data_IF_098571615401
#
_entry.id   IF_098571615401
#
_cell.length_a   1.000
_cell.length_b   1.000
_cell.length_c   1.000
_cell.angle_alpha   90.00
_cell.angle_beta   90.00
_cell.angle_gamma   90.00
#
_symmetry.space_group_name_H-M   'P 1'
#
loop_
_entity.id
_entity.type
_entity.pdbx_description
1 polymer ?
#
# COMPACT_ATOMS: atom_id res chain seq x y z
N UNK A 1 -13.10 1.82 24.01
CA UNK A 1 -11.84 2.67 23.74
C UNK A 1 -11.10 2.41 22.41
N UNK A 2 -11.86 3.82 21.43
CA UNK A 2 -11.26 3.91 20.12
C UNK A 2 -10.02 4.04 19.97
N UNK A 3 -8.59 3.81 19.75
CA UNK A 3 -7.76 3.65 19.70
C UNK A 3 -7.34 4.36 18.17
N UNK A 4 -6.53 5.24 18.28
CA UNK A 4 -6.27 5.99 16.98
C UNK A 4 -5.82 5.02 15.91
N UNK A 5 -5.78 4.83 14.74
CA UNK A 5 -4.89 4.10 13.62
C UNK A 5 -3.25 4.03 14.06
N UNK A 6 -3.02 5.11 14.16
CA UNK A 6 -1.28 5.28 14.52
C UNK A 6 -0.59 4.46 16.01
N UNK A 7 -2.09 4.50 16.74
CA UNK A 7 -1.27 4.04 18.24
C UNK A 7 -0.24 2.59 18.33
N UNK A 8 -1.00 1.40 17.45
CA UNK A 8 0.24 0.27 17.23
C UNK A 8 1.45 0.84 17.23
N UNK A 9 1.72 1.28 15.94
CA UNK A 9 2.47 1.85 15.52
C UNK A 9 3.58 2.95 16.52
N UNK A 10 2.92 3.93 17.07
CA UNK A 10 3.57 4.53 18.34
C UNK A 10 4.12 3.53 19.56
N UNK A 11 3.28 2.79 20.26
CA UNK A 11 3.34 1.68 21.06
C UNK A 11 4.61 0.75 20.59
N UNK A 12 4.78 0.49 19.02
CA UNK A 12 5.88 -0.30 19.20
C UNK A 12 7.16 0.55 19.07
N UNK A 13 7.03 1.73 18.41
CA UNK A 13 8.37 2.96 18.62
C UNK A 13 8.73 2.62 19.69
N UNK A 14 8.18 2.97 20.89
CA UNK A 14 8.20 3.35 22.30
C UNK A 14 8.57 2.15 22.78
N UNK A 15 8.44 1.01 22.53
CA UNK A 15 8.98 -0.31 23.20
C UNK A 15 10.23 -0.73 22.44
N UNK A 16 10.44 -0.44 21.43
CA UNK A 16 11.84 -0.78 20.50
C UNK A 16 12.97 0.21 20.90
N UNK A 17 12.44 1.66 21.36
CA UNK A 17 13.18 2.37 22.11
C UNK A 17 13.95 2.30 23.31
N UNK A 18 12.83 1.39 23.92
CA UNK A 18 13.33 1.22 25.34
C UNK A 18 14.09 -0.08 25.57
N UNK A 19 13.89 -1.16 24.39
CA UNK A 19 14.71 -2.30 24.38
C UNK A 19 16.31 -1.83 24.09
N UNK A 20 16.39 -0.99 23.39
CA UNK A 20 17.71 0.15 22.77
C UNK A 20 18.35 1.04 23.69
N UNK A 21 17.69 1.03 24.94
CA UNK A 21 18.20 1.86 25.92
C UNK A 21 18.04 3.60 25.48
N UNK A 22 17.31 3.83 24.09
CA UNK A 22 16.87 4.83 23.85
C UNK A 22 16.37 5.89 24.58
N UNK A 23 16.75 6.96 25.43
CA UNK A 23 15.76 7.95 25.67
C UNK A 23 14.72 8.99 24.70
N UNK A 24 13.71 9.46 24.90
CA UNK A 24 13.49 10.47 24.02
C UNK A 24 14.59 11.69 23.76
N UNK A 25 15.10 11.96 24.71
CA UNK A 25 16.14 12.93 24.16
C UNK A 25 17.47 12.69 23.16
N UNK A 26 17.76 11.50 23.50
CA UNK A 26 18.99 10.46 22.45
C UNK A 26 18.40 10.20 21.43
N UNK A 27 16.80 10.13 21.09
CA UNK A 27 16.43 9.57 19.67
C UNK A 27 15.62 10.81 19.30
N UNK A 28 15.81 12.23 19.77
CA UNK A 28 15.66 13.48 18.92
C UNK A 28 16.53 13.79 18.80
N UNK A 29 17.98 13.70 19.22
CA UNK A 29 19.24 13.83 18.65
C UNK A 29 19.45 13.11 17.70
N UNK A 30 19.14 11.77 17.38
CA UNK A 30 19.44 11.04 16.04
C UNK A 30 18.68 11.41 14.88
N UNK A 31 17.80 12.07 15.62
CA UNK A 31 17.01 11.97 14.04
C UNK A 31 16.98 13.52 13.35
N UNK A 32 17.52 14.57 14.61
CA UNK A 32 17.73 16.16 14.49
C UNK A 32 16.24 17.07 14.36
N UNK A 33 15.10 16.11 14.98
CA UNK A 33 14.30 16.74 15.72
C UNK A 33 14.41 17.73 17.34
N UNK A 34 13.46 18.57 17.74
CA UNK A 34 13.50 19.11 18.70
C UNK A 34 12.62 17.86 19.84
N UNK A 35 13.13 17.97 20.95
CA UNK A 35 12.53 17.04 22.07
C UNK A 35 11.33 17.09 22.51
N UNK A 36 10.70 18.53 22.74
CA UNK A 36 9.43 18.26 23.04
C UNK A 36 8.61 18.35 22.06
N UNK A 37 8.86 18.87 20.66
CA UNK A 37 8.11 17.78 19.38
C UNK A 37 7.92 16.23 19.64
N UNK A 38 9.13 15.78 19.55
CA UNK A 38 8.89 14.41 19.59
C UNK A 38 8.44 13.38 20.71
N UNK A 39 8.15 14.28 21.79
CA UNK A 39 7.77 13.66 23.24
C UNK A 39 5.94 13.97 22.82
N UNK A 40 6.10 14.88 22.43
CA UNK A 40 3.94 15.02 21.44
C UNK A 40 3.81 13.90 20.96
N UNK A 41 4.68 14.03 19.54
CA UNK A 41 4.38 13.07 18.58
C UNK A 41 4.71 11.49 19.13
N UNK A 42 5.33 11.15 19.88
CA UNK A 42 5.22 9.69 20.58
C UNK A 42 4.40 10.03 21.80
N UNK A 43 3.67 10.62 22.21
CA UNK A 43 2.65 10.44 23.03
C UNK A 43 1.01 10.62 22.20
N UNK A 44 1.53 10.71 20.95
CA UNK A 44 0.02 10.91 19.76
C UNK A 44 -0.68 12.16 20.16
N UNK A 45 -0.05 12.81 20.55
CA UNK A 45 -0.54 14.58 20.40
C UNK A 45 -0.56 15.24 19.12
N UNK A 46 0.58 15.06 18.54
CA UNK A 46 0.92 15.65 16.87
C UNK A 46 1.17 14.38 16.29
N UNK A 47 0.60 14.80 15.05
CA UNK A 47 0.84 13.40 13.75
C UNK A 47 2.30 13.11 13.84
N UNK A 48 2.51 11.90 13.34
CA UNK A 48 3.92 11.69 13.04
C UNK A 48 4.48 11.67 11.43
N UNK A 49 5.14 12.61 11.15
CA UNK A 49 5.19 12.90 9.60
C UNK A 49 6.39 11.47 9.08
N UNK A 50 6.14 11.21 7.83
CA UNK A 50 7.11 10.08 7.06
C UNK A 50 8.54 10.73 7.52
N UNK A 51 8.81 11.59 7.31
CA UNK A 51 10.58 12.26 7.64
C UNK A 51 11.11 11.68 9.08
N UNK A 52 9.68 12.09 9.97
CA UNK A 52 10.23 11.79 11.45
C UNK A 52 10.31 10.07 11.30
N UNK A 53 9.19 9.29 10.87
CA UNK A 53 9.05 7.87 10.76
C UNK A 53 10.70 7.25 10.10
N UNK A 54 11.19 7.82 9.03
CA UNK A 54 12.05 7.01 8.35
C UNK A 54 13.37 7.42 9.41
N UNK A 55 13.39 8.59 10.22
CA UNK A 55 14.44 8.82 10.92
C UNK A 55 14.34 8.01 12.06
N UNK A 56 13.17 7.80 12.84
CA UNK A 56 12.87 7.07 13.92
C UNK A 56 13.37 5.53 13.80
N UNK A 57 13.05 5.32 12.44
CA UNK A 57 12.95 3.41 11.86
C UNK A 57 14.73 3.44 11.34
N UNK A 58 15.47 4.21 11.26
CA UNK A 58 16.89 4.46 10.93
C UNK A 58 17.55 4.86 12.27
N UNK A 59 17.20 5.76 13.48
CA UNK A 59 18.13 5.39 14.58
C UNK A 59 17.34 4.12 15.08
N UNK A 60 16.66 3.51 15.25
CA UNK A 60 16.29 2.52 15.86
C UNK A 60 16.43 1.04 14.87
N UNK A 61 17.46 0.89 13.74
CA UNK A 61 17.49 0.26 12.46
C UNK A 61 16.79 -1.14 12.93
N UNK A 62 15.39 0.14 12.58
CA UNK A 62 14.16 -1.15 12.18
C UNK A 62 14.20 -1.35 11.45
N UNK A 63 13.85 -2.81 10.66
CA UNK A 63 13.24 -3.47 9.33
C UNK A 63 12.30 -3.18 8.61
N UNK A 64 11.91 -3.48 7.27
CA UNK A 64 10.55 -3.38 7.16
C UNK A 64 9.93 -4.73 7.58
N UNK A 65 10.40 -6.00 8.08
CA UNK A 65 9.87 -6.70 8.70
C UNK A 65 9.33 -6.66 10.36
N UNK A 66 10.33 -5.33 10.91
CA UNK A 66 9.57 -5.37 12.04
C UNK A 66 8.77 -4.17 12.23
N UNK A 67 8.69 -3.18 11.19
CA UNK A 67 7.21 -2.39 11.05
C UNK A 67 6.00 -3.18 10.40
N UNK A 68 5.79 -4.33 9.78
CA UNK A 68 4.82 -5.30 9.18
C UNK A 68 4.09 -5.98 10.02
N UNK A 69 5.13 -6.08 11.28
CA UNK A 69 3.96 -7.04 12.47
C UNK A 69 3.07 -6.20 13.42
N UNK A 70 2.85 -4.64 12.80
CA UNK A 70 2.00 -3.76 13.68
C UNK A 70 0.47 -4.53 12.61
N UNK A 71 -0.45 -5.11 14.07
CA UNK A 71 -1.63 -5.05 13.64
C UNK A 71 -2.51 -3.43 13.58
N UNK A 72 -2.16 -3.18 12.23
CA UNK A 72 -3.39 -2.06 12.02
C UNK A 72 -5.00 -2.24 12.16
N UNK A 73 -5.21 -1.79 13.59
CA UNK A 73 -6.75 -1.66 13.73
C UNK A 73 -7.69 -1.69 12.76
N UNK A 74 -7.98 -2.41 11.81
CA UNK A 74 -8.93 -1.93 11.14
C UNK A 74 -8.97 -2.84 9.55
N UNK A 75 -7.42 -3.82 9.72
CA UNK A 75 -7.60 -4.86 8.03
C UNK A 75 -9.06 -5.69 8.74
N UNK A 76 -9.10 -6.61 7.97
CA UNK A 76 -10.65 -7.46 8.08
C UNK A 76 -9.92 -8.94 8.53
N UNK A 77 -10.27 -9.00 9.44
CA UNK A 77 -10.27 -10.47 9.81
C UNK A 77 -10.02 -11.70 9.31
N UNK A 78 -9.41 -12.09 8.26
CA UNK A 78 -8.96 -12.70 6.96
C UNK A 78 -8.66 -14.18 8.31
N UNK A 79 -9.29 -14.74 8.87
CA UNK A 79 -8.67 -16.40 9.47
C UNK A 79 -9.91 -16.85 9.98
N UNK A 80 -10.78 -16.65 9.53
CA UNK A 80 -12.38 -17.44 10.42
C UNK A 80 -13.12 -18.29 8.84
N UNK A 81 -12.63 -19.12 8.11
CA UNK A 81 -12.56 -20.43 7.52
C UNK A 81 -12.21 -21.39 7.40
N UNK A 82 -11.58 -21.83 8.35
CA UNK A 82 -11.41 -23.34 7.96
C UNK A 82 -12.16 -24.60 7.95
N UNK A 83 -12.51 -25.38 6.73
CA UNK A 83 -13.42 -26.23 6.53
C UNK A 83 -13.16 -26.96 7.27
N UNK A 84 -14.06 -27.57 8.22
CA UNK A 84 -13.91 -29.38 9.06
C UNK A 84 -13.84 -30.38 7.77
N UNK A 85 -13.00 -31.57 7.76
CA UNK A 85 -12.91 -32.68 6.66
C UNK A 85 -14.25 -33.24 7.02
N UNK A 86 -14.99 -33.24 5.72
CA UNK A 86 -16.07 -34.25 5.51
C UNK A 86 -15.97 -35.75 5.17
N UNK A 87 -16.63 -36.26 6.68
CA UNK A 87 -16.84 -37.55 6.74
C UNK A 87 -17.04 -38.69 5.58
N UNK A 88 -15.79 -39.53 5.62
CA UNK A 88 -16.17 -40.92 5.07
C UNK A 88 -17.51 -41.58 4.57
N UNK A 89 -18.24 -41.78 3.07
CA UNK A 89 -19.32 -42.44 2.84
C UNK A 89 -18.76 -43.94 3.26
N UNK A 90 -19.54 -45.39 3.90
CA UNK A 90 -19.42 -46.42 3.93
C UNK A 90 -19.59 -47.24 2.71
N UNK A 91 -18.91 -47.99 2.39
CA UNK A 91 -19.27 -48.84 1.24
C UNK A 91 -20.17 -50.19 1.62
N UNK A 92 -21.13 -50.18 1.19
CA UNK A 92 -22.09 -51.10 1.06
C UNK A 92 -22.78 -51.81 -0.17
N UNK A 93 -22.55 -52.83 -0.52
CA UNK A 93 -22.84 -54.07 -1.06
C UNK A 93 -23.71 -53.21 -2.75
N UNK A 94 -23.19 -54.45 -3.53
CA UNK A 94 -23.94 -54.54 -4.88
C UNK A 94 -22.95 -55.53 -5.72
N UNK A 95 -22.94 -56.44 -6.35
CA UNK A 95 -22.99 -57.67 -6.97
C UNK A 95 -22.79 -57.12 -8.61
N UNK A 96 -21.79 -57.94 -9.72
CA UNK A 96 -21.89 -57.38 -10.99
C UNK A 96 -22.69 -58.22 -12.26
N UNK A 97 -22.59 -57.17 -13.61
CA UNK A 97 -22.26 -57.94 -14.32
C UNK A 97 -21.23 -58.04 -14.93
N UNK A 98 -20.90 -59.07 -16.22
CA UNK A 98 -19.84 -59.61 -16.72
C UNK A 98 -19.87 -58.81 -18.30
N UNK A 99 -18.57 -58.64 -19.03
CA UNK A 99 -18.56 -58.69 -20.56
C UNK A 99 -17.93 -57.63 -20.66
N UNK A 100 -15.94 -58.03 -21.07
CA UNK A 100 -15.70 -58.00 -22.25
C UNK A 100 -15.19 -57.15 -23.01
N UNK A 101 -13.51 -56.99 -23.09
CA UNK A 101 -13.22 -55.81 -23.97
C UNK A 101 -11.91 -55.21 -23.37
N UNK A 102 -10.86 -56.51 -23.62
CA UNK A 102 -9.07 -56.02 -23.63
C UNK A 102 -9.03 -55.19 -24.70
N UNK A 103 -7.81 -54.03 -23.83
CA UNK A 103 -7.46 -53.56 -24.85
C UNK A 103 -6.48 -52.81 -23.62
N UNK A 104 -5.28 -52.66 -23.87
CA UNK A 104 -4.21 -51.31 -23.69
C UNK A 104 -3.40 -51.44 -22.09
N UNK A 105 -2.72 -52.25 -21.79
CA UNK A 105 -1.25 -52.38 -20.79
C UNK A 105 -0.61 -50.61 -20.88
N UNK A 106 -1.10 -50.08 -19.87
CA UNK A 106 -0.08 -49.13 -19.23
C UNK A 106 -0.58 -48.33 -18.01
N UNK A 107 -0.12 -49.34 -16.82
CA UNK A 107 -0.65 -48.59 -15.41
C UNK A 107 0.21 -49.12 -14.17
N UNK A 108 1.78 -48.16 -14.35
CA UNK A 108 2.02 -47.99 -13.03
C UNK A 108 3.46 -47.35 -13.02
N UNK A 109 3.42 -46.68 -13.07
CA UNK A 109 4.96 -46.09 -12.22
C UNK A 109 4.90 -44.31 -11.99
N UNK A 110 4.04 -43.67 -10.96
CA UNK A 110 4.30 -43.41 -9.60
C UNK A 110 6.35 -43.05 -9.64
N UNK A 111 6.13 -42.03 -9.07
CA UNK A 111 7.13 -40.88 -8.48
C UNK A 111 7.81 -39.90 -9.70
N UNK A 112 7.97 -38.86 -9.10
CA UNK A 112 8.34 -37.87 -8.56
C UNK A 112 8.59 -36.44 -9.71
N UNK A 113 7.45 -35.54 -8.83
CA UNK A 113 7.99 -34.37 -8.54
C UNK A 113 6.99 -33.61 -7.39
N UNK A 114 7.88 -33.06 -6.90
CA UNK A 114 7.18 -32.26 -5.19
C UNK A 114 7.07 -30.95 -5.71
N UNK A 115 6.88 -29.81 -6.56
CA UNK A 115 6.71 -28.78 -6.67
C UNK A 115 6.96 -27.90 -5.35
N UNK A 116 7.56 -26.89 -5.41
CA UNK A 116 7.80 -26.02 -4.26
C UNK A 116 6.54 -25.24 -3.97
N UNK A 117 6.29 -25.00 -2.50
CA UNK A 117 5.46 -23.92 -2.01
C UNK A 117 5.39 -22.40 -2.88
N UNK A 118 4.00 -22.15 -2.79
CA UNK A 118 4.03 -20.54 -3.45
C UNK A 118 4.58 -20.11 -1.67
N UNK A 119 5.47 -19.65 -1.73
CA UNK A 119 5.53 -18.89 -0.80
C UNK A 119 5.19 -17.53 -0.98
N UNK A 120 4.69 -16.66 0.05
CA UNK A 120 4.22 -15.28 0.05
C UNK A 120 4.32 -14.42 -0.45
N UNK A 121 4.83 -13.76 -1.40
CA UNK A 121 5.36 -13.07 -2.13
C UNK A 121 5.54 -11.58 -1.14
N UNK A 122 6.30 -11.14 -0.53
CA UNK A 122 6.60 -9.62 -0.14
C UNK A 122 6.57 -8.75 -0.98
N UNK A 123 5.32 -7.88 -0.50
CA UNK A 123 4.92 -6.65 -1.69
C UNK A 123 5.91 -5.39 -2.18
N UNK A 124 7.33 -5.59 -1.58
CA UNK A 124 8.00 -4.40 -2.05
C UNK A 124 9.63 -5.19 -2.34
N UNK A 125 9.91 -6.35 -2.15
CA UNK A 125 11.18 -6.46 -2.41
C UNK A 125 11.56 -7.58 -3.44
N UNK A 126 10.12 -8.33 -4.26
CA UNK A 126 10.41 -9.34 -5.26
C UNK A 126 11.00 -7.96 -6.77
N UNK A 127 11.99 -8.37 -6.51
CA UNK A 127 13.01 -8.05 -7.85
C UNK A 127 11.88 -7.57 -9.24
N UNK A 128 12.16 -6.48 -9.62
CA UNK A 128 11.84 -5.90 -11.19
C UNK A 128 12.31 -7.42 -11.66
N UNK A 129 11.28 -8.27 -12.55
CA UNK A 129 11.60 -9.37 -13.28
C UNK A 129 12.07 -9.02 -14.68
N UNK A 130 13.67 -9.47 -14.84
CA UNK A 130 14.47 -8.49 -16.03
C UNK A 130 13.27 -9.62 -17.22
N UNK A 131 12.65 -10.45 -17.33
CA UNK A 131 11.84 -11.20 -18.19
C UNK A 131 10.35 -11.66 -18.04
N UNK A 132 10.05 -10.40 -16.69
CA UNK A 132 8.45 -10.29 -16.48
C UNK A 132 7.75 -9.32 -17.42
N UNK A 133 6.22 -8.89 -16.76
CA UNK A 133 5.42 -8.21 -17.31
C UNK A 133 6.04 -6.89 -16.70
N UNK A 134 7.29 -5.98 -17.63
CA UNK A 134 7.68 -4.50 -17.58
C UNK A 134 6.32 -3.46 -16.80
N UNK A 135 5.40 -3.73 -17.67
CA UNK A 135 4.02 -2.69 -17.61
C UNK A 135 3.30 -2.81 -16.05
N UNK A 136 3.32 -3.93 -15.30
CA UNK A 136 2.80 -3.98 -14.26
C UNK A 136 3.91 -3.56 -13.42
N UNK A 137 4.75 -3.68 -13.52
CA UNK A 137 6.27 -3.47 -12.84
C UNK A 137 6.37 -1.91 -12.26
N UNK A 138 6.18 -1.43 -13.83
CA UNK A 138 6.48 -0.05 -13.54
C UNK A 138 5.39 1.09 -13.12
N UNK A 139 4.04 0.33 -13.14
CA UNK A 139 2.79 0.85 -13.19
C UNK A 139 2.41 0.59 -11.17
N UNK A 140 3.21 -0.44 -10.71
CA UNK A 140 3.17 -0.88 -9.09
C UNK A 140 3.90 0.02 -8.81
N UNK A 141 5.45 0.38 -9.49
CA UNK A 141 6.14 1.56 -9.01
C UNK A 141 5.63 3.07 -9.04
N UNK A 142 5.31 3.57 -9.98
CA UNK A 142 4.80 4.65 -10.38
C UNK A 142 3.93 4.88 -9.13
N UNK A 143 2.67 3.78 -9.17
CA UNK A 143 1.67 3.95 -7.77
C UNK A 143 1.96 3.94 -6.53
N UNK A 144 2.99 3.50 -5.84
CA UNK A 144 3.81 3.59 -4.58
C UNK A 144 4.73 4.38 -4.39
N UNK A 145 5.53 5.42 -5.83
CA UNK A 145 6.28 6.57 -5.38
C UNK A 145 5.11 7.74 -5.38
N UNK A 146 3.89 8.04 -5.99
CA UNK A 146 2.63 8.44 -5.51
C UNK A 146 2.90 9.73 -7.09
N UNK A 147 3.51 8.78 -7.94
CA UNK A 147 3.18 9.64 -9.64
C UNK A 147 2.18 10.22 -9.95
N UNK A 148 1.97 10.77 -10.57
CA UNK A 148 0.69 10.85 -11.52
C UNK A 148 1.70 10.03 -12.89
N UNK A 149 0.53 9.34 -13.56
CA UNK A 149 0.45 8.49 -14.45
C UNK A 149 -0.08 8.79 -15.72
N UNK A 150 0.53 8.52 -16.87
CA UNK A 150 -0.15 8.31 -18.38
C UNK A 150 0.09 7.32 -18.86
N UNK A 151 -0.55 6.52 -18.92
CA UNK A 151 -1.02 5.10 -19.97
C UNK A 151 -1.27 5.35 -21.00
N UNK A 152 -0.63 4.77 -21.88
CA UNK A 152 -1.00 4.53 -23.51
C UNK A 152 -0.94 3.41 -23.70
N UNK A 153 -2.74 2.95 -24.20
CA UNK A 153 -2.96 1.83 -24.63
C UNK A 153 -3.50 1.81 -26.20
N UNK A 154 -2.62 0.24 -27.07
CA UNK A 154 -3.44 0.08 -28.10
C UNK A 154 -4.80 -0.12 -28.36
N UNK A 155 -5.38 0.43 -28.83
CA UNK A 155 -6.73 0.87 -29.08
C UNK A 155 -7.19 -0.32 -29.52
N UNK A 156 -6.65 -1.47 -30.61
CA UNK A 156 -7.35 -2.35 -31.32
C UNK A 156 -7.75 -3.14 -30.24
N UNK A 157 -6.60 -3.37 -29.12
CA UNK A 157 -6.89 -4.34 -27.62
C UNK A 157 -7.41 -4.30 -27.01
N UNK A 158 -7.63 -2.81 -26.93
CA UNK A 158 -8.81 -3.20 -26.05
C UNK A 158 -10.16 -2.74 -26.29
N UNK A 159 -11.03 -2.91 -26.93
CA UNK A 159 -11.97 -3.13 -28.07
C UNK A 159 -13.06 -3.66 -26.91
N UNK A 160 -12.39 -4.77 -26.13
CA UNK A 160 -13.67 -5.75 -24.99
C UNK A 160 -13.00 -5.09 -23.76
N UNK A 161 -12.60 -3.60 -23.53
CA UNK A 161 -11.99 -3.25 -22.42
C UNK A 161 -13.16 -2.85 -20.76
N UNK A 162 -14.36 -2.58 -21.54
CA UNK A 162 -15.13 -1.93 -21.13
C UNK A 162 -15.38 0.01 -21.48
N UNK A 163 -14.16 0.04 -21.59
CA UNK A 163 -14.55 1.44 -22.11
C UNK A 163 -15.35 1.91 -23.46
N UNK A 164 -16.41 3.15 -23.13
CA UNK A 164 -17.45 3.20 -24.07
C UNK A 164 -16.93 3.07 -25.36
N UNK A 165 -17.71 2.65 -26.23
CA UNK A 165 -17.36 2.80 -27.56
C UNK A 165 -17.22 4.23 -28.45
N UNK A 166 -17.42 5.24 -27.64
CA UNK A 166 -17.69 6.52 -28.22
C UNK A 166 -16.07 7.35 -27.88
N UNK A 167 -16.00 6.50 -26.67
CA UNK A 167 -14.61 7.06 -26.44
C UNK A 167 -13.70 6.78 -27.42
N UNK A 168 -13.79 5.42 -27.41
CA UNK A 168 -12.10 4.35 -28.48
C UNK A 168 -12.46 5.21 -30.01
N UNK A 169 -13.77 5.37 -30.53
CA UNK A 169 -13.20 6.07 -31.49
C UNK A 169 -13.06 7.56 -31.71
N UNK A 170 -12.76 8.15 -30.71
CA UNK A 170 -11.87 9.42 -30.61
C UNK A 170 -10.66 8.81 -30.68
N UNK A 171 -9.81 8.18 -30.04
CA UNK A 171 -8.60 7.37 -29.95
C UNK A 171 -8.38 5.95 -31.19
N UNK A 172 -8.37 6.18 -32.21
CA UNK A 172 -8.40 4.87 -32.88
C UNK A 172 -6.86 4.25 -32.91
N UNK A 173 -5.89 4.66 -32.79
CA UNK A 173 -4.82 4.27 -32.52
C UNK A 173 -4.32 3.72 -31.16
N UNK A 174 -4.07 5.00 -30.25
CA UNK A 174 -3.88 5.02 -28.93
C UNK A 174 -4.72 5.69 -28.08
N UNK A 175 -4.94 4.90 -26.96
CA UNK A 175 -5.99 5.67 -25.74
C UNK A 175 -5.45 5.57 -24.77
N UNK A 176 -5.12 7.19 -24.49
CA UNK A 176 -5.00 7.72 -23.47
C UNK A 176 -5.53 7.78 -21.95
N UNK A 177 -4.92 7.32 -21.22
CA UNK A 177 -5.70 7.60 -19.66
C UNK A 177 -4.26 7.83 -18.71
N UNK A 178 -5.06 8.91 -18.00
CA UNK A 178 -4.10 9.80 -17.30
C UNK A 178 -4.58 8.59 -16.14
N UNK A 179 -3.48 8.80 -14.75
CA UNK A 179 -4.17 8.46 -13.44
C UNK A 179 -3.32 9.20 -12.89
N UNK A 180 -4.46 10.52 -11.83
CA UNK A 180 -3.73 11.45 -11.13
C UNK A 180 -3.18 10.50 -9.70
N UNK A 181 -2.32 11.18 -8.98
CA UNK A 181 -1.72 10.58 -7.68
C UNK A 181 -2.81 10.42 -6.74
N UNK A 182 -3.58 11.57 -6.78
CA UNK A 182 -4.78 11.59 -5.73
C UNK A 182 -5.70 10.58 -5.61
N UNK A 183 -5.92 10.37 -7.63
CA UNK A 183 -6.95 9.50 -7.78
C UNK A 183 -6.77 8.12 -7.16
N UNK A 184 -5.69 7.43 -7.57
CA UNK A 184 -5.48 5.99 -7.19
C UNK A 184 -5.29 5.67 -5.45
N UNK A 185 -5.20 7.08 -4.56
CA UNK A 185 -4.97 6.57 -3.37
C UNK A 185 -6.05 6.45 -2.67
N UNK A 186 -7.25 6.77 -3.58
CA UNK A 186 -8.77 6.35 -3.19
C UNK A 186 -9.43 5.23 -4.39
N UNK A 187 -8.67 4.51 -5.35
CA UNK A 187 -9.19 3.57 -6.33
C UNK A 187 -8.57 2.30 -6.73
N UNK A 188 -9.94 1.31 -5.98
CA UNK A 188 -9.44 -0.14 -6.31
C UNK A 188 -8.12 -0.44 -7.58
N UNK A 189 -7.52 -0.18 -7.97
CA UNK A 189 -6.66 -0.90 -8.77
C UNK A 189 -6.31 -2.49 -8.46
N UNK A 190 -6.81 -3.63 -9.14
CA UNK A 190 -6.46 -4.59 -9.30
C UNK A 190 -5.50 -5.12 -10.44
N UNK A 191 -4.45 -5.55 -9.76
CA UNK A 191 -3.50 -6.05 -10.47
C UNK A 191 -3.94 -7.70 -11.11
N UNK A 192 -4.01 -8.28 -12.15
CA UNK A 192 -4.58 -9.52 -12.00
C UNK A 192 -3.28 -10.38 -13.15
N UNK A 193 -3.63 -11.70 -13.40
CA UNK A 193 -2.50 -12.29 -14.03
C UNK A 193 -2.04 -11.68 -15.27
N UNK A 194 -2.84 -11.96 -16.32
CA UNK A 194 -3.15 -11.18 -17.37
C UNK A 194 -3.77 -10.06 -17.54
N UNK A 195 -4.53 -8.84 -16.69
CA UNK A 195 -4.42 -7.82 -16.85
C UNK A 195 -4.61 -6.96 -15.70
N UNK A 196 -5.15 -5.28 -16.15
CA UNK A 196 -5.27 -4.57 -15.05
C UNK A 196 -6.51 -4.10 -14.78
N UNK A 197 -7.15 -4.16 -13.32
CA UNK A 197 -8.77 -4.05 -13.50
C UNK A 197 -8.58 -2.68 -12.87
N UNK A 198 -9.38 -1.48 -13.41
CA UNK A 198 -9.54 -0.12 -13.07
C UNK A 198 -11.25 0.42 -12.83
N UNK A 199 -11.33 1.32 -12.00
CA UNK A 199 -12.48 2.12 -12.51
C UNK A 199 -11.98 3.36 -12.88
N UNK A 200 -12.53 3.73 -14.48
CA UNK A 200 -12.50 5.16 -14.67
C UNK A 200 -13.65 5.60 -14.97
N UNK A 201 -13.79 7.08 -15.07
CA UNK A 201 -14.79 8.25 -14.84
C UNK A 201 -14.86 8.61 -16.69
N UNK A 202 -15.44 8.67 -17.26
CA UNK A 202 -15.85 8.81 -18.12
C UNK A 202 -17.10 9.63 -18.21
N UNK A 203 -17.94 9.72 -18.56
CA UNK A 203 -19.57 10.18 -18.60
C UNK A 203 -20.36 9.34 -17.51
N UNK A 204 -19.89 8.31 -17.25
CA UNK A 204 -20.21 7.61 -15.37
C UNK A 204 -19.04 6.66 -15.16
N UNK A 205 -19.13 6.40 -14.41
CA UNK A 205 -18.32 5.25 -13.60
C UNK A 205 -18.03 3.70 -14.51
N UNK A 206 -17.29 3.77 -15.02
CA UNK A 206 -17.05 2.36 -16.06
C UNK A 206 -15.96 0.86 -14.89
N UNK A 207 -15.93 0.08 -14.73
CA UNK A 207 -14.97 -1.33 -14.58
C UNK A 207 -14.38 -1.24 -15.69
N UNK A 208 -13.07 -1.14 -15.81
CA UNK A 208 -12.41 -1.25 -17.33
C UNK A 208 -11.18 -2.36 -16.93
N UNK A 209 -11.28 -3.27 -17.63
CA UNK A 209 -10.05 -4.31 -17.30
C UNK A 209 -9.22 -4.31 -18.66
N UNK A 210 -7.47 -3.78 -18.66
CA UNK A 210 -6.95 -3.74 -20.23
C UNK A 210 -6.22 -4.88 -19.99
N UNK A 211 -5.65 -5.73 -20.89
CA UNK A 211 -4.93 -6.67 -20.68
C UNK A 211 -3.39 -6.08 -21.08
N UNK A 212 -2.54 -6.73 -20.23
CA UNK A 212 -0.98 -6.38 -19.86
C UNK A 212 -0.32 -5.98 -21.19
N UNK A 213 -0.34 -6.35 -22.22
CA UNK A 213 -0.04 -6.49 -23.76
C UNK A 213 -1.13 -5.15 -24.76
N UNK A 214 -1.81 -4.54 -24.02
CA UNK A 214 -2.04 -3.64 -24.39
C UNK A 214 -1.68 -2.17 -24.09
N UNK A 215 -0.45 -2.37 -22.91
CA UNK A 215 -0.19 -1.05 -22.82
C UNK A 215 1.03 -0.53 -23.40
N UNK A 216 1.12 -0.10 -24.55
CA UNK A 216 2.34 0.32 -25.14
C UNK A 216 3.22 1.39 -24.50
N UNK A 217 2.54 2.47 -23.44
CA UNK A 217 3.93 3.16 -22.90
C UNK A 217 3.49 3.33 -21.39
N UNK A 218 4.08 3.63 -20.56
CA UNK A 218 4.00 4.18 -19.03
C UNK A 218 4.59 5.32 -19.07
N UNK A 219 4.05 6.23 -18.45
CA UNK A 219 4.55 7.59 -18.35
C UNK A 219 4.25 8.15 -16.86
N UNK A 220 5.93 8.06 -16.21
CA UNK A 220 5.76 8.57 -14.68
C UNK A 220 6.22 10.13 -14.27
N UNK A 221 5.34 10.75 -13.97
CA UNK A 221 5.60 12.27 -13.35
C UNK A 221 5.29 12.02 -12.33
N UNK A 222 7.01 12.50 -11.50
CA UNK A 222 6.90 12.98 -10.01
C UNK A 222 6.13 14.02 -9.74
N UNK A 223 5.49 14.10 -8.57
CA UNK A 223 4.88 15.28 -8.06
C UNK A 223 6.03 16.25 -7.78
N UNK A 224 6.17 17.38 -8.03
CA UNK A 224 6.76 18.55 -6.92
C UNK A 224 7.13 18.27 -5.88
N UNK A 225 7.79 18.60 -5.02
CA UNK A 225 7.71 18.18 -3.60
C UNK A 225 7.03 19.48 -2.85
N UNK A 226 6.40 19.00 -2.09
CA UNK A 226 5.26 20.34 -1.40
C UNK A 226 5.84 20.83 -0.59
N UNK A 227 6.49 22.21 -1.08
CA UNK A 227 7.11 23.16 -0.82
C UNK A 227 6.00 24.31 0.77
N UNK A 228 4.97 23.31 0.94
CA UNK A 228 4.09 24.01 1.76
C UNK A 228 4.49 23.87 3.65
N UNK A 229 6.05 23.21 3.49
CA UNK A 229 6.51 23.17 5.25
C UNK A 229 7.24 24.41 4.96
N UNK A 230 6.87 25.77 4.85
CA UNK A 230 7.29 27.24 5.44
C UNK A 230 6.59 26.55 6.71
N UNK A 231 7.65 27.21 7.42
CA UNK A 231 7.03 27.12 9.26
C UNK A 231 5.86 27.90 9.13
N UNK A 232 4.83 27.68 9.37
CA UNK A 232 4.20 28.81 10.01
C UNK A 232 4.60 29.99 10.94
N UNK A 233 4.99 31.18 10.87
CA UNK A 233 5.99 32.38 11.33
C UNK A 233 4.94 32.07 12.15
N UNK A 234 5.16 31.68 13.69
CA UNK A 234 4.40 31.42 14.88
C UNK A 234 4.29 33.44 15.07
N UNK A 235 3.19 33.76 14.76
CA UNK A 235 2.93 35.15 15.33
C UNK A 235 2.85 35.22 16.52
N UNK A 236 4.31 36.24 17.08
CA UNK A 236 4.66 36.35 18.14
C UNK A 236 4.04 36.71 18.72
N UNK A 237 3.18 36.43 20.00
CA UNK A 237 2.46 37.10 21.16
C UNK A 237 2.81 38.43 21.46
N UNK A 238 1.94 39.25 20.78
CA UNK A 238 2.08 40.71 21.50
C UNK A 238 1.82 40.60 23.08
N UNK A 239 2.64 40.90 23.67
CA UNK A 239 3.80 41.15 24.87
C UNK A 239 2.69 41.52 26.29
N UNK A 240 2.81 40.24 26.76
CA UNK A 240 2.90 40.17 28.38
C UNK A 240 3.16 41.35 29.15
N UNK A 241 2.38 42.06 30.11
CA UNK A 241 2.28 43.51 30.92
C UNK A 241 3.58 44.58 30.99
N UNK A 242 3.44 45.75 31.09
CA UNK A 242 4.39 46.41 31.38
C UNK A 242 4.70 46.56 32.98
N UNK A 243 5.89 46.20 33.39
CA UNK A 243 6.68 46.70 34.41
C UNK A 243 7.23 47.94 34.58
N UNK A 244 6.87 48.33 35.69
CA UNK A 244 7.47 48.90 36.75
C UNK A 244 7.89 50.58 36.47
N UNK A 245 7.42 51.70 37.20
CA UNK A 245 8.37 52.48 37.03
C UNK A 245 7.36 53.76 38.05
N UNK A 246 7.15 54.30 38.87
CA UNK A 246 6.16 55.26 39.41
C UNK A 246 7.16 56.23 40.23
N UNK A 247 6.12 57.64 40.02
CA UNK A 247 6.02 58.75 40.30
C UNK A 247 5.03 59.01 41.27
N UNK A 248 4.70 60.26 42.48
CA UNK A 248 4.07 60.48 43.29
C UNK A 248 4.02 61.86 42.63
N UNK A 249 2.33 62.50 43.07
CA UNK A 249 1.94 63.80 43.06
C UNK A 249 0.68 64.27 42.47
N UNK A 250 0.09 64.78 42.75
CA UNK A 250 -0.17 66.00 44.16
C UNK A 250 -1.86 65.91 44.50
N UNK A 251 -2.18 66.33 45.68
CA UNK A 251 -3.68 66.55 46.44
C UNK A 251 -3.94 68.01 45.60
N UNK A 252 -5.11 68.31 45.53
CA UNK A 252 -6.00 69.22 45.99
C UNK A 252 -7.65 68.48 45.92
#
# INVERSE_FOLDING_TARGET
MSGRPSDPLLALLRRVAAERGMNTAALAQAIGVERAHLKRVLAGRQPLTVDELIGLATALELGPEDLGGVPLAGGPDIDAHRPEPAAEPAEGDAAPPPGAGEDGRARLSMLADRGPSEAAADPIGAAADPYGNHAAQVLRLGLALGCDILLGFDSAQVQDSGVPRDVLARYPKTLPIRLDAAYHRHHDLRFLPTSVRMTLSFDALYTCEFPWQAIQQVTLFPLPPDLSDEPDEEEEPEDAPPRRGGFLRLVE
#
